data_IF_647032695473
#
_entry.id   IF_647032695473
#
_cell.length_a   1.000
_cell.length_b   1.000
_cell.length_c   1.000
_cell.angle_alpha   90.00
_cell.angle_beta   90.00
_cell.angle_gamma   90.00
#
_symmetry.space_group_name_H-M   'P 1'
#
loop_
_entity.id
_entity.type
_entity.pdbx_description
1 polymer ?
#
# COMPACT_ATOMS: atom_id res chain seq x y z
N UNK A 1 41.37 7.42 15.39
CA UNK A 1 40.20 8.05 15.22
C UNK A 1 38.84 7.63 14.53
N UNK A 2 38.17 6.90 14.89
CA UNK A 2 37.51 5.60 14.31
C UNK A 2 36.29 6.37 14.32
N UNK A 3 35.59 6.42 13.58
CA UNK A 3 33.83 7.40 13.33
C UNK A 3 32.90 6.15 13.78
N UNK A 4 32.07 6.18 14.67
CA UNK A 4 31.22 4.50 14.82
C UNK A 4 30.47 5.19 14.05
N UNK A 5 29.54 4.34 13.29
CA UNK A 5 28.36 4.69 12.51
C UNK A 5 26.87 4.06 13.67
N UNK A 6 25.98 4.80 13.51
CA UNK A 6 25.05 4.27 14.19
C UNK A 6 24.36 2.85 13.02
N UNK A 7 23.68 2.29 14.10
CA UNK A 7 23.18 0.50 13.44
C UNK A 7 21.75 1.02 12.64
N UNK A 8 21.47 0.91 11.77
CA UNK A 8 20.89 0.60 10.42
C UNK A 8 19.68 -0.79 11.36
N UNK A 9 18.61 -0.34 11.44
CA UNK A 9 17.60 -1.33 11.91
C UNK A 9 17.18 -2.15 10.61
N UNK A 10 18.08 -2.99 10.80
CA UNK A 10 18.03 -4.48 9.51
C UNK A 10 16.58 -5.15 10.36
N UNK A 11 15.36 -4.86 10.31
CA UNK A 11 14.17 -5.95 10.97
C UNK A 11 13.85 -7.03 9.84
N UNK A 12 15.10 -8.00 9.94
CA UNK A 12 14.92 -9.22 8.99
C UNK A 12 13.71 -10.28 10.37
N UNK A 13 12.41 -9.77 10.09
CA UNK A 13 11.30 -10.46 10.32
C UNK A 13 11.29 -12.43 9.96
N UNK A 14 11.51 -12.74 11.33
CA UNK A 14 12.01 -14.22 10.56
C UNK A 14 10.59 -14.86 10.25
N UNK A 15 11.04 -15.34 8.81
CA UNK A 15 9.43 -16.22 8.21
C UNK A 15 9.07 -17.89 8.63
N UNK A 16 8.79 -17.25 10.16
CA UNK A 16 7.89 -18.60 10.21
C UNK A 16 6.58 -18.81 10.31
N UNK A 17 6.37 -19.83 9.90
CA UNK A 17 5.41 -20.22 9.00
C UNK A 17 3.92 -20.53 10.49
N UNK A 18 3.62 -19.81 11.27
CA UNK A 18 2.48 -19.83 11.99
C UNK A 18 1.46 -19.21 11.32
N UNK A 19 0.46 -19.77 11.10
CA UNK A 19 -1.06 -19.54 10.85
C UNK A 19 -1.64 -18.23 11.63
N UNK A 20 -0.76 -16.69 10.62
CA UNK A 20 -1.78 -15.90 11.57
C UNK A 20 -3.20 -15.97 11.35
N UNK A 21 -3.87 -15.57 12.28
CA UNK A 21 -5.15 -15.65 12.16
C UNK A 21 -5.86 -14.58 11.05
N UNK A 22 -6.84 -14.63 10.66
CA UNK A 22 -7.50 -13.54 9.80
C UNK A 22 -7.02 -12.11 9.62
N UNK A 23 -7.53 -12.11 11.14
CA UNK A 23 -7.30 -11.01 11.82
C UNK A 23 -6.30 -10.14 11.67
N UNK A 24 -4.87 -11.21 12.07
CA UNK A 24 -3.64 -10.42 11.74
C UNK A 24 -3.13 -10.67 10.32
N UNK A 25 -3.71 -10.95 9.26
CA UNK A 25 -2.74 -10.74 8.10
C UNK A 25 -2.69 -9.33 7.88
N UNK A 26 -2.33 -8.59 7.17
CA UNK A 26 -1.75 -7.30 7.10
C UNK A 26 -2.49 -7.04 6.14
N UNK A 27 -2.97 -5.89 5.95
CA UNK A 27 -3.93 -5.66 4.52
C UNK A 27 -3.34 -4.92 3.66
N UNK A 28 -3.58 -5.31 2.60
CA UNK A 28 -3.32 -4.71 1.30
C UNK A 28 -4.80 -3.70 0.73
N UNK A 29 -4.34 -2.41 0.79
CA UNK A 29 -5.35 -1.40 -0.40
C UNK A 29 -5.01 -1.33 -1.35
N UNK A 30 -5.42 -1.87 -2.17
CA UNK A 30 -5.52 -1.84 -4.06
C UNK A 30 -6.25 -0.42 -4.32
N UNK A 31 -5.72 0.53 -4.75
CA UNK A 31 -6.63 1.76 -5.63
C UNK A 31 -6.63 1.62 -6.90
N UNK A 32 -6.92 1.46 -8.02
CA UNK A 32 -6.86 0.94 -9.48
C UNK A 32 -8.33 1.31 -10.60
N UNK A 33 -8.41 2.35 -10.96
CA UNK A 33 -9.80 2.21 -12.08
C UNK A 33 -10.02 0.69 -12.60
N UNK A 34 -8.86 0.44 -13.07
CA UNK A 34 -8.93 -0.59 -14.01
C UNK A 34 -9.13 -2.38 -12.86
N UNK A 35 -10.42 -2.76 -13.34
CA UNK A 35 -11.13 -3.88 -12.61
C UNK A 35 -9.92 -5.02 -12.75
N UNK A 36 -9.22 -5.07 -14.28
CA UNK A 36 -8.85 -6.04 -14.24
C UNK A 36 -7.35 -6.29 -13.63
N UNK A 37 -6.93 -5.27 -13.58
CA UNK A 37 -5.19 -5.00 -12.89
C UNK A 37 -5.67 -5.20 -11.28
N UNK A 38 -6.87 -4.58 -10.97
CA UNK A 38 -7.56 -4.77 -9.53
C UNK A 38 -7.32 -6.46 -8.97
N UNK A 39 -8.00 -6.92 -9.76
CA UNK A 39 -8.16 -8.62 -9.96
C UNK A 39 -6.92 -9.13 -10.13
N UNK A 40 -6.24 -8.63 -10.92
CA UNK A 40 -4.65 -9.54 -10.35
C UNK A 40 -4.33 -9.02 -9.87
N UNK A 41 -3.63 -7.82 -9.17
CA UNK A 41 -2.92 -7.77 -7.90
C UNK A 41 -3.64 -8.16 -6.32
N UNK A 42 -5.12 -8.52 -6.72
CA UNK A 42 -6.10 -9.08 -5.25
C UNK A 42 -5.27 -10.83 -5.36
N UNK A 43 -5.35 -11.37 -6.54
CA UNK A 43 -4.92 -12.70 -6.76
C UNK A 43 -3.22 -12.73 -5.93
N UNK A 44 -2.85 -11.98 -6.73
CA UNK A 44 -1.29 -11.78 -6.29
C UNK A 44 -0.87 -11.96 -4.65
N UNK A 45 -1.38 -10.70 -3.82
CA UNK A 45 -1.12 -10.37 -2.74
C UNK A 45 -2.04 -11.46 -1.99
N UNK A 46 -3.21 -12.18 -2.23
CA UNK A 46 -3.54 -13.16 -1.50
C UNK A 46 -2.47 -14.47 -1.54
N UNK A 47 -1.95 -15.01 -2.63
CA UNK A 47 -1.35 -15.71 -2.73
C UNK A 47 0.47 -15.72 -2.01
N UNK A 48 0.89 -14.48 -1.91
CA UNK A 48 1.75 -13.92 -0.70
C UNK A 48 1.03 -14.21 0.99
N UNK A 49 -0.13 -14.44 0.70
CA UNK A 49 -0.66 -14.90 2.46
C UNK A 49 -1.06 -13.33 3.02
N UNK A 50 -1.29 -12.53 1.89
CA UNK A 50 -1.44 -10.78 3.00
C UNK A 50 -3.54 -11.04 2.69
N UNK A 51 -4.05 -9.81 3.13
CA UNK A 51 -5.64 -9.60 2.57
C UNK A 51 -5.62 -8.69 1.81
N UNK A 52 -5.73 -8.59 0.64
CA UNK A 52 -6.11 -7.84 -0.21
C UNK A 52 -7.97 -6.58 -0.24
N UNK A 53 -8.16 -5.71 -0.21
CA UNK A 53 -9.16 -5.28 -0.28
C UNK A 53 -8.85 -4.11 -1.65
N UNK A 54 -10.09 -3.83 -2.35
CA UNK A 54 -9.86 -3.06 -3.97
C UNK A 54 -10.89 -1.98 -3.82
N UNK A 55 -10.51 -1.10 -4.54
CA UNK A 55 -11.56 0.25 -4.86
C UNK A 55 -11.25 1.25 -5.71
N UNK A 56 -11.92 1.30 -6.77
CA UNK A 56 -12.51 2.05 -7.80
C UNK A 56 -11.43 3.35 -7.70
N UNK A 57 -11.60 4.20 -6.89
CA UNK A 57 -11.17 5.01 -7.00
C UNK A 57 -10.79 5.24 -4.85
N UNK A 58 -10.19 6.40 -5.02
CA UNK A 58 -9.94 7.34 -4.14
C UNK A 58 -10.89 7.59 -3.08
N UNK A 59 -12.23 8.09 -3.70
CA UNK A 59 -13.03 8.45 -2.84
C UNK A 59 -13.64 7.35 -2.13
N UNK A 60 -13.69 6.30 -2.92
CA UNK A 60 -14.36 4.88 -2.30
C UNK A 60 -13.63 4.57 -1.04
N UNK A 61 -12.08 4.26 -1.26
CA UNK A 61 -11.57 3.99 -0.28
C UNK A 61 -11.77 4.98 0.84
N UNK A 62 -11.99 6.37 0.90
CA UNK A 62 -12.25 7.40 1.76
C UNK A 62 -13.35 7.38 2.38
N UNK A 63 -14.38 6.78 1.81
CA UNK A 63 -15.58 6.37 2.44
C UNK A 63 -15.54 5.09 3.38
N UNK A 64 -15.14 4.23 2.83
CA UNK A 64 -15.15 3.18 3.23
C UNK A 64 -13.85 2.14 5.03
N UNK A 65 -13.80 3.28 5.71
CA UNK A 65 -13.04 3.69 6.75
C UNK A 65 -12.09 2.31 7.51
N UNK A 66 -11.74 1.68 6.13
CA UNK A 66 -10.57 0.80 6.22
C UNK A 66 -8.94 1.06 6.86
N UNK A 67 -8.85 2.43 7.04
CA UNK A 67 -7.52 3.18 7.05
C UNK A 67 -7.33 2.62 8.09
N UNK A 68 -7.98 2.62 9.35
CA UNK A 68 -7.36 1.99 10.71
C UNK A 68 -6.21 0.62 10.82
N UNK A 69 -6.36 -0.04 9.65
CA UNK A 69 -5.81 -1.42 9.97
C UNK A 69 -4.02 -0.80 9.47
N UNK A 70 -3.05 -2.14 10.15
CA UNK A 70 -1.80 -2.40 9.26
C UNK A 70 -1.84 -2.77 8.50
N UNK A 71 -1.35 -1.71 7.57
CA UNK A 71 -1.74 -2.29 5.92
C UNK A 71 -0.40 -1.24 5.05
N UNK A 72 -0.44 -1.16 4.37
CA UNK A 72 0.43 -0.32 2.56
C UNK A 72 -0.97 -0.44 1.89
N UNK A 73 -0.98 0.89 0.92
CA UNK A 73 -1.56 0.93 -0.34
C UNK A 73 -0.57 0.55 -1.49
N UNK A 74 -1.08 -0.16 -2.33
CA UNK A 74 -1.15 0.11 -4.18
C UNK A 74 -1.85 1.54 -4.69
N UNK A 75 -1.00 2.19 -5.15
CA UNK A 75 -1.85 3.51 -5.76
C UNK A 75 -1.52 3.56 -7.58
N UNK A 76 -2.57 3.74 -8.34
CA UNK A 76 -2.65 3.98 -9.28
C UNK A 76 -1.72 5.68 -9.58
N UNK A 77 -0.97 5.76 -10.16
CA UNK A 77 -0.82 7.65 -10.07
C UNK A 77 -1.92 8.69 -11.30
N UNK A 78 -2.40 7.72 -11.94
CA UNK A 78 -3.09 8.17 -13.30
C UNK A 78 -4.72 7.87 -12.94
N UNK A 79 -5.36 8.04 -11.96
CA UNK A 79 -6.68 7.95 -11.83
C UNK A 79 -7.22 9.12 -12.19
N UNK A 80 -8.80 9.11 -13.14
CA UNK A 80 -9.20 10.24 -13.17
C UNK A 80 -9.69 10.43 -11.89
N UNK A 81 -9.78 11.84 -11.97
CA UNK A 81 -10.41 12.88 -10.23
C UNK A 81 -8.76 13.27 -9.51
N UNK A 82 -9.45 13.28 -8.19
CA UNK A 82 -8.33 12.76 -7.15
C UNK A 82 -7.38 11.76 -7.22
N UNK A 83 -6.07 12.55 -7.70
CA UNK A 83 -4.77 11.70 -7.66
C UNK A 83 -4.41 10.85 -6.53
N UNK A 84 -4.05 9.58 -6.85
CA UNK A 84 -3.01 9.03 -5.82
C UNK A 84 -2.17 9.52 -4.83
N UNK A 85 -1.37 11.00 -5.78
CA UNK A 85 -0.58 11.24 -4.93
C UNK A 85 -1.55 12.80 -3.88
N UNK A 86 -2.69 12.83 -4.13
CA UNK A 86 -3.39 13.47 -3.62
C UNK A 86 -3.89 12.51 -2.27
N UNK A 87 -4.30 11.47 -2.09
CA UNK A 87 -4.68 10.65 -1.64
C UNK A 87 -3.34 10.47 0.14
N UNK A 88 -2.24 10.20 -0.85
CA UNK A 88 -0.83 10.40 0.32
C UNK A 88 -0.95 11.59 0.80
N UNK A 89 -1.37 12.68 -0.02
CA UNK A 89 -1.00 14.05 1.02
C UNK A 89 -2.20 14.26 1.98
N UNK A 90 -3.29 13.52 1.48
CA UNK A 90 -4.19 13.44 2.95
C UNK A 90 -4.22 12.64 3.83
N UNK A 91 -3.95 11.25 3.55
CA UNK A 91 -2.92 10.37 4.75
C UNK A 91 -2.06 10.99 5.33
N UNK A 92 -1.04 11.70 5.18
CA UNK A 92 0.31 12.60 5.97
C UNK A 92 -0.32 13.65 6.65
N UNK A 93 -1.29 14.71 5.89
CA UNK A 93 -1.79 15.49 7.20
C UNK A 93 -3.34 15.02 8.11
N UNK A 94 -3.15 14.08 7.93
CA UNK A 94 -4.45 13.54 8.70
C UNK A 94 -3.88 12.28 9.73
N UNK A 95 -2.64 12.42 9.92
CA UNK A 95 -1.38 11.66 10.95
C UNK A 95 -1.25 10.33 10.73
N UNK A 96 -2.22 10.14 9.83
CA UNK A 96 -1.81 8.10 9.67
C UNK A 96 -1.38 7.97 8.12
N UNK A 97 0.57 8.08 8.14
CA UNK A 97 1.26 8.29 7.20
C UNK A 97 1.26 6.63 6.90
N UNK A 98 0.68 5.71 5.82
CA UNK A 98 0.86 4.52 5.68
C UNK A 98 1.94 4.55 4.75
N UNK A 99 2.57 3.57 5.05
CA UNK A 99 3.24 3.19 3.01
C UNK A 99 2.81 2.96 1.98
N UNK A 100 2.90 3.85 0.86
CA UNK A 100 2.14 3.79 -0.65
C UNK A 100 3.28 3.17 -1.53
N UNK A 101 3.00 1.81 -2.17
CA UNK A 101 3.48 1.69 -3.58
C UNK A 101 2.56 2.38 -4.44
N UNK A 102 3.21 2.95 -5.49
CA UNK A 102 2.91 3.59 -6.72
C UNK A 102 3.12 2.39 -8.19
N UNK A 103 1.83 2.27 -8.45
CA UNK A 103 2.06 1.20 -9.58
C UNK A 103 1.38 2.16 -10.71
N UNK A 104 2.68 2.17 -11.94
CA UNK A 104 1.78 2.98 -12.88
C UNK A 104 2.66 1.94 -14.57
N UNK A 105 1.46 1.86 -14.78
CA UNK A 105 1.27 1.94 -16.49
C UNK A 105 2.21 2.62 -17.48
N UNK A 106 2.32 4.03 -16.88
CA UNK A 106 2.84 4.74 -18.16
C UNK A 106 4.57 5.85 -17.12
N UNK A 107 5.90 5.32 -17.59
CA UNK A 107 6.93 5.79 -17.42
C UNK A 107 7.29 7.18 -17.13
N UNK A 108 6.14 8.18 -16.95
CA UNK A 108 6.59 9.55 -17.22
C UNK A 108 6.07 9.82 -15.22
N UNK A 109 7.15 9.11 -14.42
CA UNK A 109 7.66 9.67 -13.33
C UNK A 109 8.70 10.18 -13.57
N UNK A 110 8.80 11.48 -13.31
CA UNK A 110 10.12 12.51 -13.26
C UNK A 110 10.90 11.94 -12.53
N UNK A 111 12.08 10.99 -12.65
CA UNK A 111 13.31 10.71 -11.73
C UNK A 111 13.98 11.74 -11.44
N UNK A 112 13.32 12.73 -10.50
CA UNK A 112 14.69 13.76 -10.47
C UNK A 112 15.36 13.24 -8.78
#
# INVERSE_FOLDING_TARGET
MRVEQPPHLRRSAPLSSQRRSEAEQPLVIIVDDDASVQEALSELILSAGFRPVGFSSTRELLDADVLDGAGCLILDVRMPGASGLDLQRHLAQTGNPKPVIFLTGHGDIPMT
#
